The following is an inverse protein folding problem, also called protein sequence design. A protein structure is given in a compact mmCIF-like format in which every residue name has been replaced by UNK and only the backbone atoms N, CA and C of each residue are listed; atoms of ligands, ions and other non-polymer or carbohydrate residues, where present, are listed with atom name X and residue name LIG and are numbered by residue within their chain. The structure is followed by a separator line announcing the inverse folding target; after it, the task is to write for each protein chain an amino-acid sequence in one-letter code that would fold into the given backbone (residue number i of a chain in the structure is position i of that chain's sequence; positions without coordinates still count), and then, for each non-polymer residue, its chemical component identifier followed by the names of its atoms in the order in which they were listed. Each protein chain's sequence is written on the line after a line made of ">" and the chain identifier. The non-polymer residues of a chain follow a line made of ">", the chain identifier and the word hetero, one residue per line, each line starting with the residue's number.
data_IF_159341685000
#
_entry.id   IF_159341685000
#
_cell.length_a   1.000
_cell.length_b   1.000
_cell.length_c   1.000
_cell.angle_alpha   90.00
_cell.angle_beta   90.00
_cell.angle_gamma   90.00
#
_symmetry.space_group_name_H-M   'P 1'
#
loop_
_entity.id
_entity.type
_entity.pdbx_description
1 polymer ?
#
# COMPACT_ATOMS: atom_id res chain seq x y z
N UNK A 1 -4.15 20.85 0.38
CA UNK A 1 -3.03 21.72 -0.54
C UNK A 1 -1.95 20.50 -0.67
N UNK A 2 -1.78 20.07 -2.20
CA UNK A 2 -0.82 18.81 -2.06
C UNK A 2 0.52 19.59 -2.58
N UNK A 3 1.38 20.23 -2.41
CA UNK A 3 2.65 20.73 -3.01
C UNK A 3 2.92 19.61 -3.94
N UNK A 4 3.44 20.61 -5.20
CA UNK A 4 3.34 19.85 -6.58
C UNK A 4 4.83 18.77 -6.13
N UNK A 5 4.43 17.80 -7.10
CA UNK A 5 5.78 16.58 -6.64
C UNK A 5 7.08 17.18 -6.92
N UNK A 6 8.10 16.90 -6.67
CA UNK A 6 9.51 16.98 -6.92
C UNK A 6 9.67 16.01 -8.10
N UNK A 7 9.98 16.55 -9.32
CA UNK A 7 10.55 15.75 -10.36
C UNK A 7 11.54 14.84 -9.91
N UNK A 8 11.97 13.57 -9.21
CA UNK A 8 13.11 12.94 -9.21
C UNK A 8 13.41 11.61 -9.83
N UNK A 9 15.05 12.03 -10.25
CA UNK A 9 15.32 11.16 -11.73
C UNK A 9 15.58 10.00 -10.44
N UNK A 10 16.32 9.93 -9.57
CA UNK A 10 16.14 8.58 -8.60
C UNK A 10 15.10 7.55 -8.81
N UNK A 11 13.86 8.18 -8.25
CA UNK A 11 12.31 7.83 -8.29
C UNK A 11 12.18 7.07 -10.06
N UNK A 12 11.99 8.38 -10.78
CA UNK A 12 12.08 7.39 -12.61
C UNK A 12 12.33 6.51 -13.16
N UNK A 13 14.15 6.40 -11.94
CA UNK A 13 14.81 5.14 -13.13
C UNK A 13 14.26 3.85 -13.11
N UNK A 14 13.65 3.67 -14.12
CA UNK A 14 13.50 2.14 -14.23
C UNK A 14 14.87 1.30 -14.14
N UNK A 15 15.04 0.15 -13.15
CA UNK A 15 15.99 -0.38 -12.73
C UNK A 15 16.52 -1.66 -14.20
N UNK A 16 16.37 -1.19 -15.72
CA UNK A 16 16.47 -2.19 -16.46
C UNK A 16 18.19 -2.46 -16.94
N UNK A 17 19.10 -1.58 -16.17
CA UNK A 17 20.44 -1.65 -16.65
C UNK A 17 21.64 -1.45 -15.07
N UNK A 18 21.51 -1.49 -14.08
CA UNK A 18 22.24 -1.99 -12.87
C UNK A 18 22.59 -2.95 -12.09
N UNK A 19 23.20 -3.75 -12.72
CA UNK A 19 23.89 -5.34 -11.52
C UNK A 19 24.24 -5.51 -10.07
N UNK A 20 24.22 -4.09 -9.51
CA UNK A 20 24.69 -3.42 -8.34
C UNK A 20 23.37 -2.96 -7.14
N UNK A 21 22.83 -4.34 -7.11
CA UNK A 21 22.31 -4.37 -5.18
C UNK A 21 21.63 -3.34 -4.61
N UNK A 22 21.11 -2.47 -4.80
CA UNK A 22 19.74 -1.93 -4.45
C UNK A 22 18.47 -1.54 -4.56
N UNK A 23 17.83 -2.73 -4.95
CA UNK A 23 16.68 -2.83 -5.64
C UNK A 23 15.63 -1.63 -4.43
N UNK A 24 15.62 -1.51 -3.45
CA UNK A 24 14.88 -0.73 -2.36
C UNK A 24 15.47 0.79 -2.64
N UNK A 25 14.52 1.84 -2.82
CA UNK A 25 14.54 3.30 -3.08
C UNK A 25 15.42 3.62 -1.95
N UNK A 26 16.72 4.40 -2.05
CA UNK A 26 16.74 4.88 -0.95
C UNK A 26 16.33 6.55 -0.99
N UNK A 27 15.89 6.86 -1.92
CA UNK A 27 15.19 8.44 -2.39
C UNK A 27 14.49 8.72 -1.16
N UNK A 28 14.36 9.87 -0.53
CA UNK A 28 13.53 10.52 0.22
C UNK A 28 12.11 11.70 -0.01
N UNK A 29 12.37 11.80 -1.29
CA UNK A 29 11.68 12.95 -1.79
C UNK A 29 10.06 12.49 -1.29
N UNK A 30 9.48 13.75 -1.40
CA UNK A 30 8.07 14.01 -0.83
C UNK A 30 7.43 13.32 0.22
N UNK A 31 8.77 12.99 1.32
CA UNK A 31 8.45 12.40 2.42
C UNK A 31 8.39 13.40 3.46
N UNK A 32 7.84 13.54 4.45
CA UNK A 32 8.05 14.51 5.54
C UNK A 32 9.34 14.60 6.49
N UNK A 33 10.45 15.50 6.26
CA UNK A 33 11.90 15.52 6.92
C UNK A 33 11.89 15.80 8.12
N UNK A 34 10.51 16.61 8.65
CA UNK A 34 11.19 17.57 9.82
C UNK A 34 9.70 16.98 10.68
N UNK A 35 9.12 15.74 11.04
CA UNK A 35 8.04 15.36 11.79
C UNK A 35 8.38 13.89 11.83
N UNK A 36 8.33 13.07 13.18
CA UNK A 36 7.72 11.67 12.99
C UNK A 36 6.70 11.10 12.75
N UNK A 37 7.08 10.23 12.08
CA UNK A 37 5.81 9.40 11.49
C UNK A 37 4.80 8.64 12.69
N UNK A 38 3.69 9.21 12.46
CA UNK A 38 2.66 8.98 13.38
C UNK A 38 2.20 7.91 13.60
N UNK A 39 2.00 6.67 12.88
CA UNK A 39 1.66 6.01 12.08
C UNK A 39 2.72 4.99 12.05
N UNK A 40 2.56 3.42 12.26
CA UNK A 40 3.95 2.64 12.11
C UNK A 40 3.27 1.41 11.30
N UNK A 41 3.98 0.14 11.01
CA UNK A 41 3.46 -1.09 10.62
C UNK A 41 3.34 -2.11 11.83
N UNK A 42 2.43 -2.92 12.26
CA UNK A 42 2.58 -3.85 13.02
C UNK A 42 3.34 -4.67 12.87
N UNK A 43 3.79 -5.50 13.50
CA UNK A 43 4.69 -7.01 13.20
C UNK A 43 3.76 -8.18 13.43
N UNK A 44 3.52 -8.58 11.90
CA UNK A 44 2.53 -9.36 11.74
C UNK A 44 3.00 -10.75 12.40
N UNK A 45 1.80 -11.60 13.15
CA UNK A 45 1.99 -12.71 13.86
C UNK A 45 2.07 -13.85 13.04
N UNK A 46 1.11 -13.68 11.75
CA UNK A 46 0.61 -14.73 10.69
C UNK A 46 1.36 -15.48 10.16
N UNK A 47 2.46 -14.18 9.95
CA UNK A 47 3.42 -13.69 8.37
C UNK A 47 4.64 -13.48 8.86
N UNK A 48 4.83 -13.98 10.02
CA UNK A 48 6.52 -14.00 10.40
C UNK A 48 7.34 -13.89 9.76
N UNK A 49 7.73 -14.83 8.63
CA UNK A 49 8.80 -15.38 7.66
C UNK A 49 8.46 -14.42 6.49
N UNK A 50 7.72 -14.04 6.28
CA UNK A 50 7.42 -13.30 5.08
C UNK A 50 7.13 -12.04 5.12
N UNK A 51 7.08 -11.61 5.82
CA UNK A 51 7.23 -9.84 6.36
C UNK A 51 8.31 -9.53 7.16
N UNK A 52 9.29 -8.69 6.25
CA UNK A 52 10.68 -7.90 7.32
C UNK A 52 10.46 -6.53 7.42
N UNK A 53 10.56 -5.64 8.82
CA UNK A 53 10.02 -4.50 9.53
C UNK A 53 11.40 -4.12 9.01
N UNK A 54 11.30 -2.63 9.12
CA UNK A 54 12.73 -1.69 9.40
C UNK A 54 12.48 -0.52 9.29
N UNK A 55 13.18 0.52 9.70
CA UNK A 55 12.87 2.20 9.55
C UNK A 55 12.28 1.96 10.64
N UNK A 56 12.14 1.88 12.08
CA UNK A 56 11.21 1.94 13.14
C UNK A 56 10.03 1.27 12.36
N UNK A 57 10.01 0.56 12.05
CA UNK A 57 8.61 -0.02 11.56
C UNK A 57 7.85 0.74 10.68
N UNK A 58 8.64 1.49 10.19
CA UNK A 58 7.91 2.53 8.98
C UNK A 58 8.09 1.88 7.47
N UNK A 59 9.21 0.93 7.09
CA UNK A 59 9.26 0.13 6.19
C UNK A 59 9.31 -1.33 6.12
N UNK A 60 8.16 -2.04 4.98
CA UNK A 60 7.56 -3.30 5.09
C UNK A 60 8.64 -3.59 4.04
N UNK A 61 9.06 -4.73 3.84
CA UNK A 61 10.06 -5.94 2.79
C UNK A 61 8.48 -7.17 3.04
N UNK A 62 7.92 -7.44 2.11
CA UNK A 62 7.53 -8.55 1.94
C UNK A 62 8.25 -10.00 1.36
N UNK A 63 8.24 -11.18 1.84
CA UNK A 63 8.83 -12.19 0.72
C UNK A 63 10.17 -11.93 0.58
N UNK A 64 11.19 -11.54 1.91
CA UNK A 64 12.56 -11.38 1.55
C UNK A 64 13.82 -12.22 0.76
N UNK A 65 12.74 -13.77 0.87
CA UNK A 65 13.74 -14.58 0.45
C UNK A 65 13.09 -15.17 -0.83
N UNK A 66 11.94 -15.80 -0.57
CA UNK A 66 10.86 -16.78 -1.36
C UNK A 66 9.61 -16.29 -1.04
N UNK A 67 8.77 -16.21 -2.08
CA UNK A 67 7.59 -16.04 -1.97
C UNK A 67 6.63 -17.45 -2.05
N UNK A 68 5.82 -17.32 -0.96
CA UNK A 68 5.58 -18.26 -0.52
C UNK A 68 3.59 -18.59 -0.71
N UNK A 69 2.85 -17.14 -1.08
CA UNK A 69 1.42 -16.88 -0.77
C UNK A 69 1.55 -15.44 -1.25
N UNK A 70 0.38 -15.27 -0.17
CA UNK A 70 0.32 -13.92 0.18
C UNK A 70 0.70 -13.48 1.58
N UNK A 71 1.43 -12.13 2.06
CA UNK A 71 1.57 -11.99 3.02
C UNK A 71 0.93 -10.38 3.27
N UNK A 72 0.50 -9.69 4.58
CA UNK A 72 0.02 -8.59 4.60
C UNK A 72 0.54 -8.08 5.78
N UNK A 73 0.20 -7.07 6.13
CA UNK A 73 0.94 -5.99 7.59
C UNK A 73 -0.53 -5.10 8.05
N UNK A 74 -0.13 -4.78 9.09
CA UNK A 74 -1.78 -3.73 9.66
C UNK A 74 -1.29 -2.71 9.62
N UNK A 75 -1.67 -1.35 9.69
CA UNK A 75 -0.89 -0.27 10.78
C UNK A 75 -1.41 -0.74 12.13
N UNK A 76 -0.37 -0.12 12.95
CA UNK A 76 -0.57 0.14 14.74
C UNK A 76 -1.93 0.95 15.14
N UNK A 77 -2.36 1.47 14.35
CA UNK A 77 -3.51 2.69 14.63
C UNK A 77 -4.94 1.93 14.27
N UNK A 78 -5.99 1.67 14.68
CA UNK A 78 -6.98 1.70 14.75
C UNK A 78 -7.99 3.41 14.20
N UNK A 79 -8.95 3.24 13.21
CA UNK A 79 -9.29 5.00 13.05
C UNK A 79 -10.77 4.11 12.58
N UNK A 80 -11.37 5.17 13.43
CA UNK A 80 -12.39 5.34 14.43
C UNK A 80 -13.51 6.23 13.94
N UNK A 81 -13.00 7.46 13.81
CA UNK A 81 -13.91 8.90 13.83
C UNK A 81 -13.03 9.60 12.87
N UNK A 82 -13.77 10.30 12.05
CA UNK A 82 -13.26 11.95 11.65
C UNK A 82 -12.61 11.29 10.53
N UNK A 83 -11.76 12.36 9.35
CA UNK A 83 -11.45 12.06 8.34
C UNK A 83 -9.81 12.13 8.51
N UNK A 84 -9.63 11.11 7.19
CA UNK A 84 -8.03 10.38 7.43
C UNK A 84 -7.30 10.56 6.01
N UNK A 85 -5.65 10.42 6.14
CA UNK A 85 -5.35 10.52 5.40
C UNK A 85 -4.13 10.09 5.36
N UNK A 86 -3.51 9.39 4.80
CA UNK A 86 -2.31 8.94 4.64
C UNK A 86 -1.68 7.95 3.56
N UNK A 87 -0.10 8.04 3.45
CA UNK A 87 0.37 7.61 1.66
C UNK A 87 1.32 6.71 2.43
N UNK A 88 1.49 5.85 1.22
CA UNK A 88 2.57 4.61 1.10
C UNK A 88 3.50 5.21 0.57
N UNK A 89 4.82 4.99 0.01
CA UNK A 89 5.89 4.92 -1.02
C UNK A 89 5.73 3.78 -1.71
N UNK A 90 6.27 3.31 -2.61
CA UNK A 90 6.10 2.22 -3.50
C UNK A 90 7.85 2.35 -3.34
N UNK A 91 8.76 1.44 -2.71
CA UNK A 91 10.56 1.71 -2.45
C UNK A 91 10.71 0.53 -3.30
N UNK A 92 10.12 -0.11 -3.67
CA UNK A 92 10.91 -1.41 -4.42
C UNK A 92 10.21 -1.73 -5.76
N UNK A 93 10.66 -1.85 -7.11
CA UNK A 93 9.67 -2.27 -8.24
C UNK A 93 8.50 -3.40 -7.56
N UNK A 94 7.33 -3.24 -8.20
CA UNK A 94 5.96 -4.10 -7.84
C UNK A 94 6.20 -5.69 -9.07
N UNK A 95 6.14 -6.61 -8.59
CA UNK A 95 6.44 -7.70 -8.81
C UNK A 95 5.12 -8.66 -8.40
N UNK A 96 5.14 -9.56 -9.55
CA UNK A 96 4.09 -10.86 -8.36
C UNK A 96 2.94 -10.35 -8.85
N UNK A 97 1.57 -11.78 -8.53
CA UNK A 97 0.05 -11.71 -8.71
C UNK A 97 -0.80 -10.15 -8.68
N UNK A 98 0.02 -9.98 -7.78
CA UNK A 98 -0.55 -8.21 -7.15
C UNK A 98 -0.12 -7.55 -5.77
N UNK A 99 -0.29 -6.26 -5.57
CA UNK A 99 0.49 -5.63 -4.11
C UNK A 99 -0.51 -4.56 -3.84
N UNK A 100 -0.97 -4.53 -2.81
CA UNK A 100 -1.91 -3.96 -2.84
C UNK A 100 -2.16 -3.07 -1.51
N UNK A 101 -2.71 -1.60 -1.21
CA UNK A 101 -2.88 -1.07 -0.13
C UNK A 101 -4.19 -0.49 0.30
N UNK A 102 -5.03 -0.33 0.88
CA UNK A 102 -6.56 -0.71 1.68
C UNK A 102 -6.14 -0.52 2.95
N UNK A 103 -7.62 -0.37 3.08
CA UNK A 103 -8.06 -0.65 4.30
C UNK A 103 -8.93 -1.55 4.85
N UNK A 104 -8.89 -1.97 5.91
CA UNK A 104 -9.87 -3.65 6.29
C UNK A 104 -10.36 -3.16 8.17
N UNK A 105 -11.68 -3.77 8.00
CA UNK A 105 -11.84 -3.58 9.40
C UNK A 105 -11.15 -4.46 10.43
N UNK A 106 -11.14 -4.15 11.28
CA UNK A 106 -10.37 -4.17 12.92
C UNK A 106 -10.21 -6.02 13.20
N UNK A 107 -11.47 -6.33 12.41
CA UNK A 107 -11.62 -7.66 13.03
C UNK A 107 -11.22 -8.77 11.45
N UNK A 108 -10.90 -8.46 10.38
CA UNK A 108 -10.43 -9.11 9.25
C UNK A 108 -9.03 -10.23 9.77
N UNK A 109 -9.63 -11.35 9.48
CA UNK A 109 -8.82 -12.77 9.51
C UNK A 109 -8.46 -12.83 8.03
N UNK A 110 -7.01 -12.70 7.55
CA UNK A 110 -6.38 -12.93 6.53
C UNK A 110 -6.10 -14.20 6.59
N UNK A 111 -5.58 -14.82 7.42
CA UNK A 111 -5.02 -15.88 7.35
C UNK A 111 -5.06 -16.92 6.64
N UNK A 112 -6.08 -17.38 6.00
CA UNK A 112 -6.65 -17.90 5.10
C UNK A 112 -6.14 -18.19 3.62
N UNK A 113 -5.77 -16.83 3.36
CA UNK A 113 -4.64 -16.26 2.37
C UNK A 113 -3.64 -16.63 2.17
N UNK A 114 -2.94 -17.39 3.14
CA UNK A 114 -1.39 -16.79 3.40
C UNK A 114 -0.98 -17.60 2.50
N UNK A 115 -1.37 -19.23 1.98
CA UNK A 115 -0.61 -19.93 1.17
C UNK A 115 -1.20 -19.93 0.05
N UNK A 116 -1.83 -18.52 -0.24
CA UNK A 116 -2.60 -18.53 -1.66
C UNK A 116 -1.76 -17.67 -1.95
N UNK A 117 -2.03 -17.50 -3.94
CA UNK A 117 -1.51 -16.30 -4.83
C UNK A 117 -2.31 -15.42 -5.34
N UNK A 118 -3.25 -15.07 -4.57
CA UNK A 118 -4.27 -14.26 -4.63
C UNK A 118 -4.43 -12.94 -4.25
N UNK A 119 -5.49 -11.86 -4.83
CA UNK A 119 -5.37 -10.81 -4.83
C UNK A 119 -6.40 -10.68 -2.84
N UNK A 120 -5.75 -11.41 -1.89
CA UNK A 120 -6.36 -11.27 -0.65
C UNK A 120 -7.69 -10.05 -0.12
N UNK A 121 -6.82 -8.82 -0.09
CA UNK A 121 -7.67 -7.34 0.49
C UNK A 121 -8.67 -7.03 -0.83
N UNK A 122 -9.91 -6.99 -1.01
CA UNK A 122 -11.04 -6.93 -1.43
C UNK A 122 -11.72 -8.09 -2.25
N UNK A 123 -10.90 -9.02 -1.60
CA UNK A 123 -12.06 -10.54 -1.63
C UNK A 123 -13.20 -10.91 -0.84
N UNK A 124 -12.90 -10.66 0.53
CA UNK A 124 -14.25 -10.29 0.99
C UNK A 124 -15.00 -8.83 1.42
N UNK A 125 -16.19 -8.88 1.81
CA UNK A 125 -16.70 -7.54 2.64
C UNK A 125 -15.82 -6.51 3.06
N UNK A 126 -15.25 -7.27 4.17
CA UNK A 126 -14.28 -6.49 5.22
C UNK A 126 -13.21 -5.88 4.59
N UNK A 127 -12.59 -5.83 3.30
CA UNK A 127 -11.34 -4.96 3.12
C UNK A 127 -11.64 -4.05 1.65
N UNK A 128 -11.05 -2.84 1.30
CA UNK A 128 -10.91 -2.44 0.74
C UNK A 128 -9.87 -1.78 0.21
N UNK A 129 -9.25 -2.49 -1.67
CA UNK A 129 -7.94 -2.20 -1.72
C UNK A 129 -7.22 -1.70 -3.41
N UNK A 130 -6.53 -0.75 -3.62
CA UNK A 130 -5.94 -0.47 -4.43
C UNK A 130 -4.93 -1.64 -5.27
N UNK A 131 -4.67 -2.04 -6.08
CA UNK A 131 -4.29 -2.94 -6.61
C UNK A 131 -3.01 -1.95 -7.24
N UNK A 132 -1.76 -2.62 -7.92
CA UNK A 132 -0.76 -1.91 -8.07
C UNK A 132 -1.06 -1.48 -10.00
N UNK A 133 -1.92 -2.32 -10.08
CA UNK A 133 -2.46 -2.83 -11.55
C UNK A 133 -3.41 -1.60 -11.50
N UNK A 134 -3.76 -0.63 -10.91
CA UNK A 134 -4.78 0.52 -10.63
C UNK A 134 -6.18 0.41 -10.75
N UNK A 135 -6.35 -0.84 -10.05
CA UNK A 135 -7.63 -1.33 -9.92
C UNK A 135 -8.20 -1.39 -8.46
N UNK A 136 -9.10 -0.82 -8.37
CA UNK A 136 -10.23 -1.15 -6.64
C UNK A 136 -10.60 -2.43 -6.60
N UNK A 137 -10.20 -3.35 -5.39
CA UNK A 137 -10.88 -4.18 -5.11
C UNK A 137 -11.76 -4.48 -3.79
N UNK A 138 -13.16 -5.27 -3.81
CA UNK A 138 -14.18 -5.27 -2.49
C UNK A 138 -14.68 -5.75 -3.20
N UNK A 139 -15.54 -6.73 -1.72
CA UNK A 139 -16.73 -8.14 -2.12
C UNK A 139 -16.16 -8.92 -3.40
N UNK A 140 -15.13 -9.53 -3.97
CA UNK A 140 -14.28 -9.77 -4.95
C UNK A 140 -14.65 -9.29 -6.16
N UNK A 141 -15.37 -7.70 -6.26
CA UNK A 141 -15.36 -7.14 -7.71
C UNK A 141 -14.09 -6.61 -7.55
N UNK A 142 -14.15 -6.22 -8.85
CA UNK A 142 -12.80 -5.88 -9.90
C UNK A 142 -13.53 -4.61 -10.28
N UNK A 143 -13.06 -3.11 -9.57
CA UNK A 143 -13.70 -2.19 -10.31
C UNK A 143 -12.76 -0.60 -10.50
N UNK A 144 -12.96 -0.75 -11.96
CA UNK A 144 -11.74 -0.30 -12.95
C UNK A 144 -11.72 1.33 -12.70
N UNK A 145 -10.31 1.66 -12.76
CA UNK A 145 -10.75 3.02 -12.45
C UNK A 145 -10.18 3.37 -13.70
N UNK A 146 -9.82 5.28 -13.83
CA UNK A 146 -8.95 5.65 -14.50
C UNK A 146 -7.23 6.02 -14.26
N UNK A 147 -6.44 5.40 -12.69
CA UNK A 147 -5.41 5.49 -12.06
C UNK A 147 -4.46 4.19 -13.03
N UNK A 148 -3.52 5.21 -13.19
CA UNK A 148 -2.26 4.48 -13.66
C UNK A 148 -1.66 3.49 -12.79
N UNK A 149 -0.99 2.22 -13.13
CA UNK A 149 -0.35 1.17 -12.00
C UNK A 149 0.59 2.10 -11.35
N UNK A 150 0.73 1.82 -10.04
CA UNK A 150 1.45 2.26 -9.27
C UNK A 150 3.30 1.63 -9.83
N UNK A 151 3.98 2.13 -9.18
CA UNK A 151 5.86 1.43 -9.52
C UNK A 151 6.72 2.07 -8.39
N UNK A 152 7.30 2.12 -8.60
CA UNK A 152 8.95 2.13 -7.70
C UNK A 152 8.77 3.71 -7.88
N UNK A 153 8.87 4.36 -6.80
CA UNK A 153 8.43 5.87 -6.65
C UNK A 153 7.22 6.36 -6.64
N UNK A 154 6.38 5.77 -6.62
CA UNK A 154 5.24 5.76 -6.62
C UNK A 154 4.57 6.11 -5.18
N UNK A 155 3.69 7.22 -5.13
CA UNK A 155 2.99 7.17 -3.92
C UNK A 155 1.34 6.77 -3.73
N UNK A 156 0.89 6.08 -3.17
CA UNK A 156 -0.50 5.73 -2.67
C UNK A 156 -0.79 6.83 -1.13
N UNK A 157 -2.15 7.27 -1.99
CA UNK A 157 -2.50 7.69 -1.02
C UNK A 157 -3.56 7.20 -0.96
N UNK A 158 -4.17 7.40 0.89
CA UNK A 158 -5.74 7.07 1.32
C UNK A 158 -6.54 7.97 1.66
N UNK A 159 -7.53 8.27 1.08
CA UNK A 159 -8.11 9.32 2.58
C UNK A 159 -9.97 8.73 2.76
N UNK A 160 -9.64 8.16 4.16
CA UNK A 160 -11.23 8.67 4.68
C UNK A 160 -11.89 8.74 5.33
N UNK A 161 -12.80 9.04 4.91
CA UNK A 161 -13.62 9.76 5.92
C UNK A 161 -15.16 9.24 5.88
N UNK A 162 -14.85 8.79 7.51
CA UNK A 162 -15.86 7.98 8.30
C UNK A 162 -17.22 8.69 8.44
N UNK A 163 -17.55 10.01 8.39
CA UNK A 163 -18.32 11.12 8.53
C UNK A 163 -19.61 10.64 7.28
N UNK A 164 -18.81 10.73 5.91
CA UNK A 164 -19.54 10.09 4.56
C UNK A 164 -19.62 8.68 4.45
N UNK A 165 -18.51 8.35 4.77
CA UNK A 165 -18.29 6.94 5.35
C UNK A 165 -17.80 6.12 3.37
N UNK A 166 -16.74 7.32 3.24
CA UNK A 166 -15.97 7.16 2.05
C UNK A 166 -14.33 7.11 2.24
N UNK A 167 -14.31 6.29 1.38
CA UNK A 167 -12.16 6.01 0.78
C UNK A 167 -12.33 6.03 -0.53
N UNK A 168 -11.32 7.16 -0.81
CA UNK A 168 -10.74 7.68 -2.22
C UNK A 168 -9.06 7.01 -1.96
N UNK A 169 -8.82 6.25 -3.19
CA UNK A 169 -7.39 6.51 -3.45
C UNK A 169 -6.78 7.11 -4.57
N UNK A 170 -5.30 7.64 -3.95
CA UNK A 170 -4.76 8.74 -5.33
C UNK A 170 -3.38 7.92 -5.44
N UNK A 171 -2.60 7.56 -6.45
CA UNK A 171 -1.56 7.71 -7.18
C UNK A 171 -1.02 8.63 -7.46
N UNK A 172 0.20 9.02 -7.10
CA UNK A 172 0.78 10.53 -7.39
C UNK A 172 0.33 11.40 -7.37
N UNK A 173 -0.64 11.81 -6.31
CA UNK A 173 -1.11 12.56 -6.74
C UNK A 173 -3.13 13.08 -7.38
N UNK A 174 -3.20 12.10 -8.04
CA UNK A 174 -4.23 11.49 -8.72
C UNK A 174 -5.47 11.09 -8.75
N UNK A 175 -6.36 11.60 -8.75
CA UNK A 175 -7.79 10.40 -8.27
C UNK A 175 -8.74 9.81 -9.12
N UNK A 176 -9.18 8.71 -9.55
CA UNK A 176 -10.42 8.44 -10.16
C UNK A 176 -11.06 7.35 -9.18
N UNK A 177 -10.79 6.55 -8.16
CA UNK A 177 -11.40 5.44 -7.46
C UNK A 177 -12.21 6.38 -5.67
N UNK A 178 -13.19 5.79 -5.94
CA UNK A 178 -13.97 5.91 -4.87
C UNK A 178 -14.77 4.85 -4.41
N UNK A 179 -14.90 4.63 -3.25
CA UNK A 179 -15.62 4.26 -2.53
C UNK A 179 -16.80 4.31 -1.58
N UNK A 180 -17.91 3.99 -1.70
CA UNK A 180 -18.63 3.98 -0.26
C UNK A 180 -19.24 2.86 0.42
N UNK A 181 -18.62 3.18 1.47
CA UNK A 181 -19.50 2.05 2.55
C UNK A 181 -20.74 2.35 3.32
N UNK A 182 -21.47 1.37 3.26
CA UNK A 182 -22.82 0.72 3.73
C UNK A 182 -22.83 0.17 5.17
#
# INVERSE_FOLDING_TARGET
>A
MSAGRSNCDYCSRDQTESPDLDWILSCRCDEPTNHPLLWHWTVPTESVNAVRLSEMNAVVTFHPTLSSGVAFVKGDHVIDYGVHYWEVKAVSPMYGTDVMVGLGLAGVDLSPYTEQFCPALGLDSCTWALSYHGVVMHAGRRISTRLSPFKRGSIVGCLLDLWHRTLQFFIDGETSAFCQFT
#
